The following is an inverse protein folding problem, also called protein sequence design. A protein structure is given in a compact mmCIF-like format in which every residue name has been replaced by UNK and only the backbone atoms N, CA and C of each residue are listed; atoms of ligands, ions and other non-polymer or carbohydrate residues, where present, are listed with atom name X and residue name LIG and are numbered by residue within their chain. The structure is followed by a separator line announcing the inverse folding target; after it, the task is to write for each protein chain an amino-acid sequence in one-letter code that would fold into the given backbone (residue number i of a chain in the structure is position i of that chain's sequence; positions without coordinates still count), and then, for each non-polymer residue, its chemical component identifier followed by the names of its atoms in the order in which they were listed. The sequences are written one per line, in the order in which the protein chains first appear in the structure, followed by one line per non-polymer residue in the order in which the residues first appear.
data_IF_044594246033
#
_entry.id   IF_044594246033
#
_cell.length_a   1.000
_cell.length_b   1.000
_cell.length_c   1.000
_cell.angle_alpha   90.00
_cell.angle_beta   90.00
_cell.angle_gamma   90.00
#
_symmetry.space_group_name_H-M   'P 1'
#
loop_
_entity.id
_entity.type
_entity.pdbx_description
1 polymer ?
#
# COMPACT_ATOMS: atom_id res chain seq x y z
N UNK A 1 2.58 15.11 -3.18
CA UNK A 1 3.39 15.31 -2.49
C UNK A 1 2.55 15.14 -1.06
N UNK A 2 1.26 15.96 -0.91
CA UNK A 2 0.65 15.73 -0.01
C UNK A 2 0.12 14.46 0.65
N UNK A 3 0.13 13.45 -0.26
CA UNK A 3 -0.74 11.95 0.25
C UNK A 3 1.18 11.52 0.59
N UNK A 4 2.51 11.62 0.12
CA UNK A 4 3.54 11.21 0.70
C UNK A 4 3.89 11.47 2.38
N UNK A 5 3.65 12.69 2.41
CA UNK A 5 3.78 13.50 3.74
C UNK A 5 2.30 12.60 4.93
N UNK A 6 1.03 12.53 4.34
CA UNK A 6 0.01 11.98 5.03
C UNK A 6 0.58 10.47 5.50
N UNK A 7 1.32 9.77 4.78
CA UNK A 7 1.61 8.59 4.76
C UNK A 7 2.49 8.31 6.00
N UNK A 8 3.84 9.26 5.89
CA UNK A 8 5.06 9.55 6.59
C UNK A 8 4.30 9.72 7.71
N UNK A 9 3.47 10.54 7.81
CA UNK A 9 2.88 11.53 8.94
C UNK A 9 2.18 9.93 9.87
N UNK A 10 1.91 8.86 9.34
CA UNK A 10 0.85 7.51 9.80
C UNK A 10 2.76 6.48 10.86
N UNK A 11 3.37 6.69 9.66
CA UNK A 11 4.59 5.72 9.78
C UNK A 11 5.74 6.21 10.63
N UNK A 12 5.58 7.77 10.70
CA UNK A 12 6.16 8.41 12.05
C UNK A 12 5.43 8.19 13.53
N UNK A 13 4.37 7.11 13.69
CA UNK A 13 4.03 6.92 14.88
C UNK A 13 3.92 5.59 15.42
N UNK A 14 4.94 5.23 14.87
CA UNK A 14 5.14 3.62 14.72
C UNK A 14 7.10 3.46 14.57
N UNK A 15 7.92 4.27 14.21
CA UNK A 15 9.17 4.12 13.92
C UNK A 15 9.67 5.26 13.62
N UNK A 16 11.07 5.50 14.16
CA UNK A 16 12.27 6.79 14.20
C UNK A 16 13.61 5.99 13.34
N UNK A 17 12.99 4.59 12.94
CA UNK A 17 14.35 4.43 11.50
C UNK A 17 14.19 5.83 10.29
N UNK A 18 15.42 6.13 10.30
CA UNK A 18 15.43 7.33 9.05
C UNK A 18 15.17 6.42 7.72
N UNK A 19 15.35 5.35 7.86
CA UNK A 19 15.24 4.74 6.03
C UNK A 19 14.08 4.35 5.78
N UNK A 20 13.19 3.77 6.67
CA UNK A 20 12.02 3.93 6.91
C UNK A 20 10.93 5.11 6.32
N UNK A 21 11.51 6.12 7.12
CA UNK A 21 10.78 7.22 6.84
C UNK A 21 11.20 8.15 5.72
N UNK A 22 12.37 7.42 5.51
CA UNK A 22 12.77 8.03 3.89
C UNK A 22 12.23 7.41 2.88
N UNK A 23 11.72 6.16 2.93
CA UNK A 23 11.04 5.28 2.10
C UNK A 23 9.88 5.70 1.75
N UNK A 24 9.44 5.90 2.92
CA UNK A 24 8.01 6.38 2.96
C UNK A 24 7.69 7.97 2.25
N UNK A 25 8.52 8.72 2.41
CA UNK A 25 8.59 9.42 0.99
C UNK A 25 8.97 9.16 0.40
N UNK A 26 9.34 8.80 -0.39
CA UNK A 26 9.89 8.64 -1.89
C UNK A 26 9.33 7.21 -2.43
N UNK A 27 7.83 6.73 -1.71
CA UNK A 27 6.87 5.63 -2.17
C UNK A 27 6.46 4.81 -3.52
N UNK A 28 6.06 6.65 -4.18
CA UNK A 28 5.70 6.58 -5.38
C UNK A 28 6.49 7.68 -6.14
N UNK A 29 8.11 7.71 -5.94
CA UNK A 29 9.00 8.35 -6.91
C UNK A 29 9.33 7.69 -8.04
N UNK A 30 9.34 6.55 -7.67
CA UNK A 30 9.96 5.03 -9.20
C UNK A 30 8.49 5.45 -10.04
N UNK A 31 7.37 4.95 -9.44
CA UNK A 31 6.66 5.12 -10.29
C UNK A 31 6.12 6.43 -10.87
N UNK A 32 6.24 7.38 -10.39
CA UNK A 32 5.70 9.15 -11.12
C UNK A 32 6.57 9.37 -12.01
N UNK A 33 7.97 9.31 -11.39
CA UNK A 33 9.00 10.37 -12.04
C UNK A 33 9.78 8.98 -13.28
N UNK A 34 9.81 8.25 -13.52
CA UNK A 34 10.80 7.41 -14.22
C UNK A 34 10.11 6.46 -15.42
N UNK A 35 10.69 6.62 -16.33
CA UNK A 35 9.69 5.43 -17.42
C UNK A 35 10.67 4.13 -17.09
N UNK A 36 12.06 3.86 -16.61
CA UNK A 36 12.67 2.97 -15.90
C UNK A 36 12.80 3.01 -14.79
N UNK A 37 11.98 1.88 -14.88
CA UNK A 37 12.17 1.30 -12.56
C UNK A 37 13.77 1.22 -12.00
N UNK A 38 14.37 0.23 -13.29
CA UNK A 38 15.74 -0.02 -12.35
C UNK A 38 16.29 1.56 -12.63
N UNK A 39 16.60 2.35 -13.39
CA UNK A 39 16.94 3.85 -13.62
C UNK A 39 16.81 4.23 -12.51
N UNK A 40 15.37 4.48 -12.18
CA UNK A 40 15.05 4.92 -10.79
C UNK A 40 15.76 4.66 -9.78
N UNK A 41 15.44 3.18 -9.36
CA UNK A 41 16.06 2.17 -8.52
C UNK A 41 17.74 3.01 -8.29
N UNK A 42 18.66 3.18 -9.26
CA UNK A 42 19.72 3.23 -9.04
C UNK A 42 19.90 4.68 -8.97
N UNK A 43 19.40 5.64 -9.01
CA UNK A 43 19.64 7.16 -9.01
C UNK A 43 19.37 7.42 -7.43
N UNK A 44 18.15 6.48 -7.10
CA UNK A 44 17.54 6.38 -5.23
C UNK A 44 18.98 6.04 -4.40
N UNK A 45 19.09 4.56 -4.69
CA UNK A 45 20.62 3.76 -4.61
C UNK A 45 21.66 5.24 -4.11
N UNK A 46 22.07 6.12 -5.23
CA UNK A 46 22.91 6.55 -5.00
C UNK A 46 23.18 7.77 -4.04
N UNK A 47 21.51 8.67 -4.12
CA UNK A 47 21.28 9.64 -3.23
C UNK A 47 21.07 9.20 -1.69
N UNK A 48 20.33 8.17 -1.15
CA UNK A 48 19.55 7.36 -0.39
C UNK A 48 20.09 6.09 0.00
N UNK A 49 20.99 5.44 -0.34
CA UNK A 49 21.85 4.43 0.06
C UNK A 49 20.80 3.35 -0.10
N UNK A 50 21.17 1.89 -0.66
CA UNK A 50 21.00 0.72 -0.84
C UNK A 50 19.36 0.32 -0.36
N UNK A 51 19.17 0.52 1.30
CA UNK A 51 17.94 0.10 2.05
C UNK A 51 17.02 0.93 1.65
N UNK A 52 17.29 2.12 1.72
CA UNK A 52 16.09 2.89 1.15
C UNK A 52 15.45 2.58 -0.62
N UNK A 53 16.30 2.85 -1.15
CA UNK A 53 16.01 2.24 -2.43
C UNK A 53 15.33 0.65 -2.84
N UNK A 54 15.90 -0.18 -2.39
CA UNK A 54 15.51 -1.60 -2.26
C UNK A 54 13.74 -1.58 -1.71
N UNK A 55 13.58 -0.93 -0.42
CA UNK A 55 12.26 -1.08 -0.09
C UNK A 55 11.31 0.12 -1.21
N UNK A 56 12.06 1.30 -1.71
CA UNK A 56 10.77 1.79 -2.51
C UNK A 56 11.07 0.67 -4.02
N UNK A 57 11.57 0.38 -4.26
CA UNK A 57 11.41 -0.48 -5.23
C UNK A 57 10.73 -1.74 -5.02
N UNK A 58 10.17 -2.56 -3.99
CA UNK A 58 9.16 -3.22 -3.31
C UNK A 58 8.04 -2.60 -3.37
N UNK A 59 7.95 -1.26 -3.44
CA UNK A 59 7.23 -0.47 -3.23
C UNK A 59 6.23 -0.21 -4.58
N UNK A 60 7.17 -0.11 -5.51
CA UNK A 60 6.63 0.46 -6.98
C UNK A 60 6.06 -0.44 -7.52
N UNK A 61 4.74 -0.64 -8.41
CA UNK A 61 4.20 -1.04 -8.87
C UNK A 61 4.53 -1.16 -10.41
N UNK A 62 4.70 -2.63 -11.66
CA UNK A 62 4.74 -2.91 -12.38
C UNK A 62 3.66 -2.60 -13.46
N UNK A 63 3.27 -2.04 -14.28
CA UNK A 63 1.53 -1.78 -15.06
C UNK A 63 1.90 -2.68 -15.93
N UNK A 64 2.76 -3.10 -16.20
CA UNK A 64 2.77 -4.33 -17.28
C UNK A 64 2.95 -5.68 -16.39
N UNK A 65 3.32 -5.90 -15.49
CA UNK A 65 3.17 -7.18 -14.93
C UNK A 65 1.28 -6.89 -14.68
N UNK A 66 1.17 -6.01 -14.04
CA UNK A 66 -0.45 -5.84 -13.66
C UNK A 66 -1.80 -6.31 -15.25
N UNK A 67 -0.93 -5.95 -16.49
CA UNK A 67 -1.65 -5.95 -17.16
C UNK A 67 -1.42 -7.22 -18.33
N UNK A 68 -0.61 -8.07 -18.21
CA UNK A 68 -0.08 -9.16 -19.02
C UNK A 68 -0.44 -10.21 -18.13
N UNK A 69 0.40 -10.26 -16.48
CA UNK A 69 -0.17 -11.55 -15.30
C UNK A 69 -0.92 -11.85 -14.55
N UNK A 70 -1.66 -10.89 -14.54
CA UNK A 70 -2.72 -11.13 -13.43
C UNK A 70 -4.35 -10.73 -14.02
N UNK A 71 -4.87 -11.66 -13.69
CA UNK A 71 -6.48 -11.14 -13.75
C UNK A 71 -6.88 -9.43 -13.22
N UNK A 72 -6.42 -9.03 -11.93
CA UNK A 72 -6.92 -7.87 -11.41
C UNK A 72 -5.29 -7.46 -10.68
N UNK A 73 -5.69 -6.06 -10.99
CA UNK A 73 -4.94 -4.96 -9.42
C UNK A 73 -4.80 -5.74 -8.16
N UNK A 74 -6.13 -6.12 -7.65
CA UNK A 74 -6.22 -6.74 -6.26
C UNK A 74 -4.85 -8.04 -6.48
N UNK A 75 -5.52 -8.72 -7.51
CA UNK A 75 -4.75 -10.36 -7.21
C UNK A 75 -3.09 -10.01 -7.25
N UNK A 76 -2.71 -9.46 -8.07
CA UNK A 76 -1.15 -8.46 -8.21
C UNK A 76 -0.91 -8.02 -7.18
N UNK A 77 -1.35 -7.00 -6.39
CA UNK A 77 -1.10 -6.29 -5.52
C UNK A 77 -1.09 -7.84 -4.42
N UNK A 78 -1.95 -8.21 -4.14
CA UNK A 78 -1.99 -9.64 -2.76
C UNK A 78 -0.90 -10.84 -3.10
N UNK A 79 -0.15 -10.87 -4.50
CA UNK A 79 1.05 -11.49 -4.43
C UNK A 79 2.24 -10.61 -4.15
N UNK A 80 2.29 -9.58 -4.52
CA UNK A 80 3.32 -8.90 -4.00
C UNK A 80 3.15 -8.48 -2.99
N UNK A 81 2.51 -8.18 -2.18
CA UNK A 81 2.65 -7.97 -0.62
C UNK A 81 3.36 -8.83 0.46
N UNK A 82 2.84 -9.96 -0.42
CA UNK A 82 2.91 -11.67 0.47
C UNK A 82 4.23 -11.55 0.52
N UNK A 83 4.88 -10.94 -0.77
CA UNK A 83 6.05 -10.91 -0.81
C UNK A 83 7.29 -10.23 0.04
N UNK A 84 6.77 -8.80 0.15
CA UNK A 84 7.46 -7.79 0.86
C UNK A 84 8.65 -7.91 2.15
N UNK A 85 9.11 -7.71 2.13
CA UNK A 85 9.70 -7.43 3.08
C UNK A 85 8.81 -6.74 4.40
N UNK A 86 9.73 -7.05 5.73
CA UNK A 86 8.39 -6.23 6.77
C UNK A 86 8.25 -4.96 6.31
N UNK A 87 9.62 -4.12 6.58
CA UNK A 87 9.59 -2.72 5.91
C UNK A 87 8.45 -2.24 5.24
N UNK A 88 8.66 -2.83 3.92
CA UNK A 88 8.20 -2.63 2.65
C UNK A 88 6.38 -2.76 2.48
N UNK A 89 6.29 -3.56 3.65
CA UNK A 89 4.45 -4.08 3.83
C UNK A 89 3.99 -3.13 4.86
N UNK A 90 5.01 -2.90 5.94
CA UNK A 90 4.88 -2.09 6.90
C UNK A 90 3.95 -0.34 6.39
N UNK A 91 4.91 -0.37 4.89
CA UNK A 91 4.51 1.48 4.36
C UNK A 91 3.49 1.17 3.33
N UNK A 92 3.47 -0.21 2.96
CA UNK A 92 1.99 -0.06 2.03
C UNK A 92 0.99 -0.29 2.71
N UNK A 93 0.69 -0.87 4.04
CA UNK A 93 -0.44 -0.98 4.81
C UNK A 93 -0.38 0.28 5.26
N UNK A 94 0.61 1.34 5.71
CA UNK A 94 -0.13 2.43 5.48
C UNK A 94 -0.40 3.72 4.74
N UNK A 95 0.31 3.66 3.65
CA UNK A 95 -0.63 4.63 2.11
C UNK A 95 -2.05 3.76 1.93
N UNK A 96 -1.68 2.57 2.26
CA UNK A 96 -3.53 2.07 2.08
C UNK A 96 -4.38 2.85 2.68
N UNK A 97 -3.86 2.51 4.26
CA UNK A 97 -4.34 3.47 5.49
C UNK A 97 -5.00 4.62 4.96
N UNK A 98 -3.79 5.45 4.70
CA UNK A 98 -4.31 6.37 3.91
C UNK A 98 -5.07 7.09 2.42
N UNK A 99 -5.02 6.22 1.78
CA UNK A 99 -5.54 5.95 0.38
C UNK A 99 -7.77 5.92 0.94
N UNK A 100 -7.55 4.74 1.55
CA UNK A 100 -9.13 4.87 2.04
C UNK A 100 -9.32 5.81 2.79
N UNK A 101 -8.83 7.07 3.62
CA UNK A 101 -9.54 8.01 4.48
C UNK A 101 -9.37 8.80 3.02
N UNK A 102 -8.82 9.14 2.55
CA UNK A 102 -8.70 9.94 0.83
C UNK A 102 -9.82 9.77 -0.22
N UNK A 103 -10.12 8.31 0.06
CA UNK A 103 -11.26 7.77 -0.82
C UNK A 103 -12.65 8.35 -0.71
N UNK A 104 -13.07 8.79 0.63
CA UNK A 104 -14.49 9.38 1.36
C UNK A 104 -14.28 10.26 0.34
N UNK A 105 -13.88 11.41 -0.21
CA UNK A 105 -13.68 12.67 -1.18
C UNK A 105 -13.65 12.13 -2.52
N UNK A 106 -14.10 11.06 -3.01
CA UNK A 106 -13.65 10.48 -4.23
C UNK A 106 -15.28 10.38 -4.61
N UNK A 107 -15.44 9.92 -6.11
CA UNK A 107 -16.37 9.49 -6.63
C UNK A 107 -16.94 8.05 -6.42
N UNK A 108 -18.51 7.68 -5.79
CA UNK A 108 -18.41 7.07 -5.39
C UNK A 108 -18.08 5.49 -6.00
N UNK A 109 -18.42 5.53 -7.24
CA UNK A 109 -17.72 4.50 -8.18
C UNK A 109 -16.34 3.88 -7.73
N UNK A 110 -15.73 4.93 -8.07
CA UNK A 110 -13.94 4.79 -7.43
C UNK A 110 -14.09 4.27 -5.80
N UNK A 111 -14.37 4.94 -5.11
CA UNK A 111 -14.50 4.72 -3.62
C UNK A 111 -15.31 3.02 -3.68
N UNK A 112 -15.96 2.84 -3.84
CA UNK A 112 -16.79 1.77 -4.52
C UNK A 112 -15.65 0.66 -4.52
N UNK A 113 -14.82 0.41 -5.52
CA UNK A 113 -13.82 -0.18 -6.23
C UNK A 113 -12.89 -0.65 -5.41
N UNK A 114 -12.25 0.70 -4.78
CA UNK A 114 -11.22 0.55 -4.39
C UNK A 114 -11.63 0.06 -2.74
N UNK A 115 -12.49 0.07 -1.77
CA UNK A 115 -12.69 -0.55 -0.67
C UNK A 115 -12.92 -2.12 -1.05
N UNK A 116 -13.56 -2.80 -1.46
CA UNK A 116 -13.74 -4.04 -2.53
C UNK A 116 -12.54 -4.55 -2.96
N UNK A 117 -11.75 -3.98 -3.86
CA UNK A 117 -10.34 -4.32 -3.46
C UNK A 117 -9.26 -4.51 -2.27
N UNK A 118 -9.34 -3.38 -1.32
CA UNK A 118 -8.85 -3.67 -0.21
C UNK A 118 -9.41 -5.01 0.74
N UNK A 119 -10.53 -4.89 0.45
CA UNK A 119 -11.30 -6.12 1.62
C UNK A 119 -10.55 -7.68 0.87
N UNK A 120 -10.68 -7.42 -0.18
CA UNK A 120 -10.34 -8.66 -0.71
C UNK A 120 -8.75 -8.97 -0.22
N UNK A 121 -7.76 -7.84 -0.88
CA UNK A 121 -6.23 -7.93 -0.10
C UNK A 121 -6.20 -8.22 1.03
N UNK A 122 -6.66 -7.66 2.11
CA UNK A 122 -6.56 -8.09 3.51
C UNK A 122 -7.18 -9.29 4.17
N UNK A 123 -8.25 -9.63 3.52
CA UNK A 123 -8.78 -10.76 3.66
C UNK A 123 -8.07 -12.28 3.28
N UNK A 124 -7.16 -12.07 2.06
CA UNK A 124 -6.21 -13.09 1.56
C UNK A 124 -4.73 -13.28 2.19
N UNK A 125 -4.25 -11.37 2.54
CA UNK A 125 -3.04 -10.99 3.51
C UNK A 125 -3.24 -12.14 4.27
N UNK A 126 -4.27 -11.70 5.52
CA UNK A 126 -3.85 -12.40 6.70
C UNK A 126 -4.42 -13.99 7.12
N UNK A 127 -4.93 -14.41 5.71
CA UNK A 127 -4.68 -16.41 5.79
C UNK A 127 -3.65 -16.75 5.48
N UNK A 128 -2.83 -15.94 4.59
CA UNK A 128 -0.99 -16.57 4.10
C UNK A 128 -0.17 -15.98 4.37
N UNK A 129 -0.07 -14.30 5.31
CA UNK A 129 1.03 -14.05 5.95
C UNK A 129 0.93 -13.70 6.86
N UNK A 130 1.87 -14.16 8.28
CA UNK A 130 2.18 -13.65 9.64
C UNK A 130 2.39 -12.50 9.47
N UNK A 131 1.61 -11.36 10.11
CA UNK A 131 1.84 -9.97 10.57
C UNK A 131 2.88 -9.92 11.49
N UNK A 132 3.65 -9.14 11.57
CA UNK A 132 4.37 -8.89 12.78
C UNK A 132 3.74 -7.65 14.12
N UNK A 133 4.54 -7.29 14.76
CA UNK A 133 2.76 -6.15 16.05
C UNK A 133 2.58 -5.38 15.33
N UNK A 134 3.29 -4.54 14.37
CA UNK A 134 2.88 -3.11 14.50
C UNK A 134 2.29 -2.88 12.67
N UNK A 135 2.65 -4.53 12.12
CA UNK A 135 1.63 -4.61 10.77
C UNK A 135 0.34 -4.87 11.34
N UNK A 136 -0.25 -5.82 12.22
CA UNK A 136 -1.78 -6.25 12.64
C UNK A 136 -2.33 -5.26 13.34
N UNK A 137 -1.53 -4.16 13.79
CA UNK A 137 -1.95 -2.98 14.65
C UNK A 137 -2.95 -1.90 13.15
N UNK A 138 -1.79 -1.74 12.27
CA UNK A 138 -2.32 -0.70 10.84
C UNK A 138 -3.20 -1.55 10.54
N UNK A 139 -3.12 -3.12 9.68
CA UNK A 139 -4.16 -3.98 9.78
C UNK A 139 -5.22 -3.52 10.38
N UNK A 140 -5.63 -3.89 11.16
CA UNK A 140 -6.71 -3.50 12.27
C UNK A 140 -7.48 -2.46 11.81
N UNK A 141 -6.32 -1.32 12.04
CA UNK A 141 -7.51 -0.05 11.60
C UNK A 141 -7.68 0.13 10.39
N UNK A 142 -7.30 -0.14 9.38
CA UNK A 142 -7.90 -0.72 8.13
C UNK A 142 -9.22 -1.25 8.01
N UNK A 143 -8.70 -2.53 8.83
CA UNK A 143 -10.71 -3.20 8.78
C UNK A 143 -11.44 -2.60 9.55
N UNK A 144 -11.47 -1.63 10.78
CA UNK A 144 -12.17 -0.54 10.80
C UNK A 144 -13.12 0.19 10.32
N UNK A 145 -11.39 1.41 9.50
CA UNK A 145 -12.42 1.79 8.76
C UNK A 145 -13.01 1.24 7.79
N UNK A 146 -13.00 -0.12 7.18
CA UNK A 146 -13.81 -0.72 6.60
C UNK A 146 -14.77 -0.83 6.99
N UNK A 147 -15.26 -1.29 7.74
CA UNK A 147 -16.58 -1.74 8.55
C UNK A 147 -17.16 -0.47 9.15
N UNK A 148 -16.79 0.73 9.38
CA UNK A 148 -17.23 2.05 9.44
C UNK A 148 -18.06 2.51 8.43
N UNK A 149 -17.00 2.15 7.12
CA UNK A 149 -17.51 3.10 5.72
C UNK A 149 -18.75 1.67 5.06
N UNK A 150 -18.25 0.82 5.50
CA UNK A 150 -19.89 -0.37 4.85
C UNK A 150 -21.01 0.18 5.62
N UNK A 151 -20.94 0.63 6.61
CA UNK A 151 -22.34 0.93 7.47
C UNK A 151 -22.46 2.28 6.85
N UNK A 152 -22.33 3.13 6.64
CA UNK A 152 -22.34 4.69 6.21
C UNK A 152 -22.63 4.55 4.91
N UNK A 153 -21.87 3.70 3.61
CA UNK A 153 -22.67 3.66 2.56
C UNK A 153 -23.17 2.37 2.07
N UNK A 154 -23.72 1.67 2.88
CA UNK A 154 -24.11 0.58 2.51
C UNK A 154 -22.94 -0.68 1.63
N UNK A 155 -22.06 -0.36 1.92
CA UNK A 155 -21.48 -1.27 0.88
C UNK A 155 -21.51 -2.97 0.67
N UNK A 156 -22.21 -3.52 -0.01
CA UNK A 156 -22.62 -4.94 -0.42
C UNK A 156 -21.00 -5.42 -0.23
N UNK A 157 -20.39 -6.54 1.22
CA UNK A 157 -19.35 -7.13 0.57
C UNK A 157 -19.99 -8.84 -0.16
N UNK A 158 -18.41 -8.64 -1.07
CA UNK A 158 -18.59 -9.83 -2.39
C UNK A 158 -19.32 -11.12 -1.43
N UNK A 159 -19.39 -11.34 -0.63
CA UNK A 159 -19.53 -13.07 0.34
C UNK A 159 -21.12 -13.13 0.60
N UNK A 160 -21.76 -12.09 0.40
CA UNK A 160 -23.63 -12.33 0.51
C UNK A 160 -24.24 -12.41 -0.54
N UNK A 161 -23.75 -13.30 -1.25
CA UNK A 161 -24.53 -13.96 -2.62
C UNK A 161 -24.55 -14.94 -2.06
#
# INVERSE_FOLDING_TARGET
IAHVQKVNGIVKQYTTDEDILCAALLHDVIEDCFEDPDVGHHILEEKFGKRVADIVKELTSSKDEIDNDYDSKADYLIVKMFHMSDEALFIKLCDRLQNISDAFTASERFRNKYFQETIQIMDELEKNRRFNRIQGLIANQIKMKLANISSIFKIKRFNEI
#
